data_IF_340478789927
#
_entry.id   IF_340478789927
#
_cell.length_a   1.000
_cell.length_b   1.000
_cell.length_c   1.000
_cell.angle_alpha   90.00
_cell.angle_beta   90.00
_cell.angle_gamma   90.00
#
_symmetry.space_group_name_H-M   'P 1'
#
loop_
_entity.id
_entity.type
_entity.pdbx_description
1 polymer ?
#
# COMPACT_ATOMS: atom_id res chain seq x y z
N UNK A 1 13.81 -3.16 -1.64
CA UNK A 1 12.67 -3.46 -2.27
C UNK A 1 11.31 -2.84 -2.26
N UNK A 2 11.08 -2.32 -1.21
CA UNK A 2 9.77 -1.42 -0.99
C UNK A 2 9.06 -0.48 -1.82
N UNK A 3 10.13 0.31 -1.69
CA UNK A 3 9.61 1.49 -2.35
C UNK A 3 9.25 0.89 -4.01
N UNK A 4 9.82 0.07 -5.06
CA UNK A 4 9.72 -0.72 -6.24
C UNK A 4 8.44 -0.98 -6.18
N UNK A 5 7.99 -2.09 -5.36
CA UNK A 5 6.76 -2.50 -5.41
C UNK A 5 5.64 -1.68 -4.56
N UNK A 6 5.62 -0.63 -4.07
CA UNK A 6 4.69 0.36 -4.02
C UNK A 6 4.50 1.30 -5.28
N UNK A 7 5.29 1.31 -6.08
CA UNK A 7 5.28 2.20 -7.11
C UNK A 7 4.67 1.74 -8.53
N UNK A 8 5.19 0.56 -8.47
CA UNK A 8 4.44 -0.68 -9.17
C UNK A 8 2.57 -1.00 -9.27
N UNK A 9 2.93 -0.92 -8.22
CA UNK A 9 1.40 -1.10 -7.69
C UNK A 9 0.56 0.11 -7.59
N UNK A 10 0.99 1.30 -7.53
CA UNK A 10 0.34 2.87 -7.53
C UNK A 10 0.12 2.65 -9.38
N UNK A 11 1.38 2.54 -10.25
CA UNK A 11 0.99 2.51 -11.72
C UNK A 11 0.06 1.53 -11.80
N UNK A 12 0.06 0.30 -11.44
CA UNK A 12 -0.85 -0.74 -11.67
C UNK A 12 -2.43 0.05 -11.60
N UNK A 13 -2.53 0.66 -10.48
CA UNK A 13 -3.95 0.60 -9.59
C UNK A 13 -4.32 2.45 -10.77
N UNK A 14 -3.24 2.83 -11.37
CA UNK A 14 -3.73 4.45 -12.25
C UNK A 14 -4.54 3.72 -13.51
N UNK A 15 -3.46 2.69 -13.66
CA UNK A 15 -3.81 1.82 -15.20
C UNK A 15 -4.94 1.30 -15.34
N UNK A 16 -5.56 0.38 -13.82
CA UNK A 16 -6.39 0.37 -13.80
C UNK A 16 -8.21 1.01 -14.17
N UNK A 17 -7.57 2.34 -13.11
CA UNK A 17 -8.44 3.15 -12.78
C UNK A 17 -9.06 3.56 -14.16
N UNK A 18 -7.93 4.11 -15.10
CA UNK A 18 -7.72 4.80 -16.59
C UNK A 18 -9.11 3.49 -17.54
N UNK A 19 -8.71 2.39 -17.50
CA UNK A 19 -9.46 1.29 -17.95
C UNK A 19 -10.50 1.22 -17.28
N UNK A 20 -11.37 1.13 -16.24
CA UNK A 20 -11.95 1.13 -15.33
C UNK A 20 -12.84 2.27 -16.06
N UNK A 21 -12.44 3.70 -16.24
CA UNK A 21 -13.04 4.86 -16.46
C UNK A 21 -13.77 4.88 -18.40
N UNK A 22 -12.73 4.13 -18.74
CA UNK A 22 -13.27 3.85 -20.66
C UNK A 22 -14.01 2.52 -20.34
N UNK A 23 -14.66 2.08 -19.70
CA UNK A 23 -15.53 0.89 -19.79
C UNK A 23 -14.60 -0.61 -20.36
N UNK A 24 -13.71 -0.49 -20.26
CA UNK A 24 -12.61 -1.60 -21.10
C UNK A 24 -12.55 -2.83 -19.84
N UNK A 25 -13.00 -2.27 -18.75
CA UNK A 25 -12.94 -3.97 -17.98
C UNK A 25 -14.55 -4.78 -17.76
N UNK A 26 -13.99 -5.97 -17.80
CA UNK A 26 -15.09 -6.84 -17.40
C UNK A 26 -14.89 -7.35 -15.78
N UNK A 27 -16.03 -7.65 -14.91
CA UNK A 27 -15.91 -8.18 -13.50
C UNK A 27 -14.30 -9.34 -13.75
N UNK A 28 -14.17 -9.96 -14.88
CA UNK A 28 -13.20 -11.14 -14.51
C UNK A 28 -11.93 -10.45 -14.81
N UNK A 29 -11.83 -9.31 -15.85
CA UNK A 29 -10.70 -8.33 -15.36
C UNK A 29 -10.14 -7.52 -14.68
N UNK A 30 -10.67 -6.73 -14.16
CA UNK A 30 -11.09 -5.67 -12.87
C UNK A 30 -10.54 -6.90 -11.77
N UNK A 31 -11.10 -7.72 -11.37
CA UNK A 31 -10.47 -8.78 -10.60
C UNK A 31 -9.13 -8.95 -10.63
N UNK A 32 -8.69 -9.71 -11.88
CA UNK A 32 -7.51 -9.64 -11.99
C UNK A 32 -6.31 -8.83 -12.31
N UNK A 33 -6.99 -8.03 -12.30
CA UNK A 33 -6.36 -6.40 -12.04
C UNK A 33 -5.68 -6.43 -10.71
N UNK A 34 -6.62 -6.33 -9.86
CA UNK A 34 -6.77 -6.21 -8.54
C UNK A 34 -6.22 -7.31 -8.01
N UNK A 35 -6.00 -9.23 -8.12
CA UNK A 35 -4.96 -9.80 -7.91
C UNK A 35 -3.81 -9.59 -7.99
N UNK A 36 -3.24 -8.54 -9.24
CA UNK A 36 -2.02 -8.23 -9.72
C UNK A 36 -1.62 -7.37 -8.77
N UNK A 37 -2.53 -6.50 -8.77
CA UNK A 37 -1.77 -5.59 -7.66
C UNK A 37 -1.53 -5.84 -6.17
N UNK A 38 -2.21 -6.32 -5.99
CA UNK A 38 -2.17 -7.25 -4.40
C UNK A 38 -1.02 -7.63 -3.89
N UNK A 39 -0.75 -8.72 -5.55
CA UNK A 39 0.40 -9.39 -5.58
C UNK A 39 1.88 -8.78 -5.20
N UNK A 40 2.08 -7.53 -5.74
CA UNK A 40 3.33 -6.49 -5.60
C UNK A 40 3.02 -5.57 -4.14
N UNK A 41 2.10 -5.42 -3.86
CA UNK A 41 1.49 -4.30 -2.64
C UNK A 41 1.69 -5.25 -1.51
N UNK A 42 1.77 -6.46 -1.26
CA UNK A 42 1.83 -7.93 -0.06
C UNK A 42 3.43 -7.62 0.01
N UNK A 43 4.51 -7.87 -0.73
CA UNK A 43 5.49 -7.96 -1.17
C UNK A 43 5.83 -6.64 -0.38
N UNK A 44 5.36 -5.70 -0.85
CA UNK A 44 5.92 -4.41 0.14
C UNK A 44 5.61 -4.75 1.51
N UNK A 45 4.29 -4.53 1.62
CA UNK A 45 3.70 -4.60 3.44
C UNK A 45 4.81 -5.54 4.08
N UNK A 46 4.89 -6.92 3.33
CA UNK A 46 5.49 -7.49 4.03
C UNK A 46 7.30 -7.45 4.32
N UNK A 47 7.53 -6.52 3.29
CA UNK A 47 9.25 -6.06 3.75
C UNK A 47 9.44 -4.99 4.48
N UNK A 48 8.52 -4.06 4.50
CA UNK A 48 8.41 -3.23 5.34
C UNK A 48 7.83 -3.59 6.89
N UNK A 49 7.01 -4.85 7.15
CA UNK A 49 6.97 -5.28 7.92
C UNK A 49 8.12 -5.80 8.57
N UNK A 50 8.99 -6.71 7.58
CA UNK A 50 10.62 -6.96 8.25
C UNK A 50 11.45 -5.95 8.69
N UNK A 51 11.47 -5.48 8.12
CA UNK A 51 12.12 -4.05 8.09
C UNK A 51 12.03 -3.18 9.37
N UNK A 52 10.40 -2.80 9.94
CA UNK A 52 10.28 -2.46 11.26
C UNK A 52 10.93 -3.40 12.17
N UNK A 53 10.62 -5.10 12.35
CA UNK A 53 11.36 -5.56 13.12
C UNK A 53 12.45 -5.52 13.06
N UNK A 54 13.60 -5.29 12.53
CA UNK A 54 14.92 -4.87 12.37
C UNK A 54 15.16 -3.93 13.00
N UNK A 55 14.51 -2.39 12.68
CA UNK A 55 14.61 -1.46 13.07
C UNK A 55 14.92 -1.19 14.94
N UNK A 56 13.98 -1.65 15.55
CA UNK A 56 13.56 -1.35 16.64
C UNK A 56 14.22 -2.19 17.34
N UNK A 57 14.36 -1.96 18.69
CA UNK A 57 14.49 -2.86 19.90
C UNK A 57 14.09 -3.87 20.09
N UNK A 58 14.03 -4.85 20.74
CA UNK A 58 13.67 -6.21 21.19
C UNK A 58 12.98 -5.58 21.74
N UNK A 59 12.82 -4.88 23.04
CA UNK A 59 12.06 -4.63 24.32
C UNK A 59 10.75 -3.50 23.38
N UNK A 60 10.72 -3.00 22.45
CA UNK A 60 9.89 -1.83 22.09
C UNK A 60 9.27 -2.32 20.30
N UNK A 61 9.63 -3.40 19.57
CA UNK A 61 9.73 -4.21 18.77
C UNK A 61 7.87 -4.34 18.38
N UNK A 62 7.43 -5.12 19.70
CA UNK A 62 6.28 -5.48 19.65
C UNK A 62 4.90 -4.34 19.70
N UNK A 63 5.23 -3.11 20.33
CA UNK A 63 4.50 -1.75 20.47
C UNK A 63 4.50 -1.03 18.94
N UNK A 64 5.70 -1.09 18.96
CA UNK A 64 6.09 -0.47 16.99
C UNK A 64 5.14 -1.13 16.51
N UNK A 65 4.98 -2.47 15.86
CA UNK A 65 4.61 -3.36 14.71
C UNK A 65 2.67 -2.96 15.31
N UNK A 66 2.80 -3.26 16.56
CA UNK A 66 1.06 -3.44 17.16
C UNK A 66 0.86 -1.23 16.52
N UNK A 67 1.84 -0.53 16.72
CA UNK A 67 1.04 0.60 16.41
C UNK A 67 1.16 0.80 14.52
N UNK A 68 2.02 0.96 13.91
CA UNK A 68 1.68 0.80 12.77
C UNK A 68 0.43 -0.13 11.93
N UNK A 69 0.26 -1.16 12.39
CA UNK A 69 -0.96 -2.53 12.38
C UNK A 69 -1.86 -2.05 12.42
N UNK A 70 -2.24 -0.91 13.78
CA UNK A 70 -3.28 -0.53 13.97
C UNK A 70 -3.58 0.90 13.18
N UNK A 71 -2.81 1.69 12.83
CA UNK A 71 -2.99 2.80 11.70
C UNK A 71 -3.22 2.38 10.62
N UNK A 72 -2.26 1.44 10.11
CA UNK A 72 -2.48 0.86 8.74
C UNK A 72 -3.72 -0.27 9.02
N UNK A 73 -4.91 -0.26 9.40
CA UNK A 73 -5.70 -1.03 9.78
C UNK A 73 -7.22 0.05 9.93
N UNK A 74 -6.91 0.91 10.23
CA UNK A 74 -7.42 2.06 10.67
C UNK A 74 -7.91 2.75 9.60
N UNK A 75 -6.60 3.21 9.07
CA UNK A 75 -6.62 4.07 7.37
C UNK A 75 -7.07 3.05 6.22
N UNK A 76 -6.70 1.70 6.18
CA UNK A 76 -6.65 1.07 5.27
C UNK A 76 -8.38 -0.10 4.87
N UNK A 77 -8.51 -0.44 6.53
CA UNK A 77 -9.46 -1.02 6.76
C UNK A 77 -10.70 -0.75 6.78
N UNK A 78 -10.82 0.34 7.80
CA UNK A 78 -11.99 0.99 8.50
C UNK A 78 -12.07 2.26 7.59
N UNK A 79 -11.89 2.90 7.19
CA UNK A 79 -11.80 4.27 6.29
C UNK A 79 -11.88 4.21 5.31
N UNK A 80 -11.13 3.19 4.20
CA UNK A 80 -11.48 3.08 2.85
C UNK A 80 -12.84 2.47 2.48
N UNK A 81 -13.05 1.35 3.04
CA UNK A 81 -14.41 1.03 2.70
C UNK A 81 -15.79 1.69 2.61
N UNK A 82 -16.20 2.84 3.56
CA UNK A 82 -17.42 3.42 3.80
C UNK A 82 -17.15 4.62 2.86
N UNK A 83 -15.99 4.89 2.42
CA UNK A 83 -16.02 6.06 1.36
C UNK A 83 -15.85 5.14 -0.10
N UNK A 84 -15.08 3.68 -0.48
CA UNK A 84 -15.66 3.37 -1.56
C UNK A 84 -16.81 2.99 -1.65
N UNK A 85 -17.66 2.89 -0.70
CA UNK A 85 -18.86 2.28 -0.73
C UNK A 85 -19.95 3.56 -0.89
N UNK A 86 -19.46 4.72 -0.18
CA UNK A 86 -20.25 5.57 -1.11
C UNK A 86 -19.65 6.49 -1.98
N UNK A 87 -18.95 6.13 -3.03
CA UNK A 87 -18.34 6.20 -4.59
C UNK A 87 -19.66 5.39 -5.37
N UNK A 88 -19.16 4.31 -4.76
CA UNK A 88 -20.03 3.28 -5.57
C UNK A 88 -21.83 3.81 -5.68
N UNK A 89 -22.40 4.16 -4.35
CA UNK A 89 -23.52 4.68 -4.05
C UNK A 89 -23.94 5.20 -5.18
N UNK A 90 -23.08 6.46 -5.62
CA UNK A 90 -23.44 7.57 -6.93
C UNK A 90 -23.68 7.11 -8.53
N UNK A 91 -23.67 5.45 -8.27
CA UNK A 91 -23.94 5.32 -9.52
C UNK A 91 -22.78 5.87 -11.23
N UNK A 92 -21.78 6.70 -10.42
CA UNK A 92 -20.63 7.24 -11.27
C UNK A 92 -19.69 6.47 -11.39
N UNK A 93 -19.25 6.44 -12.29
CA UNK A 93 -17.95 5.97 -12.94
C UNK A 93 -16.70 6.83 -12.75
N UNK A 94 -16.83 8.03 -12.97
CA UNK A 94 -16.43 8.74 -12.91
C UNK A 94 -15.66 9.25 -11.51
N UNK A 95 -16.54 9.17 -10.38
CA UNK A 95 -16.40 8.82 -9.23
C UNK A 95 -15.44 8.41 -8.33
N UNK A 96 -16.06 6.95 -8.59
CA UNK A 96 -15.11 5.55 -8.46
C UNK A 96 -13.47 5.86 -8.85
N UNK A 97 -13.82 6.07 -9.87
CA UNK A 97 -12.14 6.51 -10.60
C UNK A 97 -11.79 7.72 -9.80
N UNK A 98 -11.99 8.18 -9.67
CA UNK A 98 -11.38 9.18 -8.35
C UNK A 98 -10.74 8.43 -7.32
N UNK A 99 -11.56 7.67 -6.75
CA UNK A 99 -11.32 6.93 -5.42
C UNK A 99 -9.91 6.08 -5.71
N UNK A 100 -10.28 5.51 -7.28
CA UNK A 100 -8.62 4.89 -7.23
C UNK A 100 -7.82 5.37 -7.65
N UNK A 101 -7.98 6.59 -8.11
CA UNK A 101 -6.63 7.77 -8.09
C UNK A 101 -6.03 8.27 -7.16
N UNK A 102 -6.71 8.40 -5.78
CA UNK A 102 -6.27 8.99 -4.50
C UNK A 102 -5.57 7.45 -4.07
N UNK A 103 -5.91 6.55 -4.08
CA UNK A 103 -5.79 4.99 -3.84
C UNK A 103 -4.03 5.17 -4.42
N UNK A 104 -4.15 5.05 -5.48
CA UNK A 104 -3.05 5.40 -6.58
C UNK A 104 -1.70 6.05 -6.23
N UNK A 105 -2.38 7.77 -6.18
CA UNK A 105 -1.28 8.78 -5.09
C UNK A 105 -0.55 8.38 -3.48
N UNK A 106 -1.48 7.37 -3.39
CA UNK A 106 -1.51 7.31 -1.82
C UNK A 106 -0.34 6.18 -1.36
N UNK A 107 -0.36 5.30 -2.53
CA UNK A 107 0.84 4.62 -3.02
C UNK A 107 1.91 4.87 -3.22
N UNK A 108 1.44 5.47 -4.33
CA UNK A 108 3.12 6.15 -4.95
C UNK A 108 3.50 7.21 -3.75
N UNK A 109 3.00 7.43 -3.35
CA UNK A 109 3.61 9.02 -2.46
C UNK A 109 4.20 7.97 -1.30
N UNK A 110 3.87 6.46 -0.46
CA UNK A 110 4.63 5.74 0.14
C UNK A 110 6.05 4.86 -0.47
N UNK A 111 5.77 4.62 -2.09
CA UNK A 111 7.19 4.05 -2.34
C UNK A 111 8.07 5.83 -2.53
N UNK A 112 7.86 6.71 -2.63
CA UNK A 112 8.93 8.14 -3.20
C UNK A 112 9.48 8.60 -1.72
N UNK A 113 8.14 8.70 -0.40
CA UNK A 113 8.85 8.47 0.87
C UNK A 113 10.09 7.62 1.73
N UNK A 114 9.54 6.57 1.05
CA UNK A 114 10.54 5.46 1.57
C UNK A 114 11.80 5.59 0.73
N UNK A 115 11.97 5.83 -0.55
CA UNK A 115 13.06 6.29 -1.16
C UNK A 115 14.20 7.52 -0.67
N UNK A 116 13.47 8.18 0.19
CA UNK A 116 14.19 9.18 0.64
C UNK A 116 14.29 8.97 2.24
N UNK A 117 13.43 8.60 2.65
CA UNK A 117 13.44 8.24 4.38
C UNK A 117 13.27 6.74 4.77
N UNK A 118 13.37 5.86 4.01
CA UNK A 118 13.87 4.25 4.70
C UNK A 118 14.82 4.39 4.64
N UNK A 119 14.97 3.60 5.89
CA UNK A 119 16.20 2.94 6.50
C UNK A 119 16.59 1.86 6.10
N UNK A 120 17.69 1.74 5.26
CA UNK A 120 18.16 0.49 4.44
C UNK A 120 18.28 -0.70 5.54
N UNK A 121 17.76 -0.96 6.09
CA UNK A 121 17.85 -2.51 7.28
C UNK A 121 18.39 -4.08 6.05
N UNK A 122 18.24 -3.94 4.67
CA UNK A 122 18.33 -4.57 4.10
C UNK A 122 19.93 -5.49 4.20
N UNK A 123 20.48 -6.51 4.25
CA UNK A 123 21.36 -7.38 4.43
C UNK A 123 22.30 -7.01 5.60
N UNK A 124 22.23 -6.25 6.53
CA UNK A 124 22.89 -6.06 7.84
C UNK A 124 22.73 -6.94 8.86
N UNK A 125 23.60 -6.53 9.48
CA UNK A 125 23.56 -7.12 10.95
C UNK A 125 23.02 -6.41 11.86
N UNK A 126 21.70 -6.82 12.73
CA UNK A 126 20.97 -6.36 13.85
C UNK A 126 21.62 -5.17 14.90
N UNK A 127 22.83 -5.40 15.04
CA UNK A 127 23.90 -4.60 16.01
C UNK A 127 24.52 -3.48 15.45
N UNK A 128 24.50 -3.07 13.58
CA UNK A 128 24.38 -2.21 13.25
C UNK A 128 23.22 -1.47 13.07
N UNK A 129 21.94 -1.92 13.15
CA UNK A 129 21.22 -1.19 12.70
C UNK A 129 20.23 -0.89 13.66
N UNK A 130 20.10 -1.68 14.97
CA UNK A 130 19.39 -0.69 16.15
C UNK A 130 20.47 -1.34 17.55
N UNK A 131 20.98 -0.05 18.12
CA UNK A 131 21.74 -0.09 19.10
C UNK A 131 21.32 -0.50 20.68
N UNK A 132 21.25 -1.57 21.52
CA UNK A 132 20.14 -1.71 22.48
C UNK A 132 20.26 -0.65 23.30
#
# INVERSE_FOLDING_TARGET
MIAGTYLVSGILLFVSAELFLNHLLTATTITASWSIIFFFASAGASSAYLTASEIFPVESRAMAIAFVYAVGTLVGGVVAPPIFGALIQTKSVHNVFIGYLLGAALMTMGGIITLFLGVRAERRSLEQVARP
#
